data_IF_914004128204
#
_entry.id   IF_914004128204
#
_cell.length_a   1.000
_cell.length_b   1.000
_cell.length_c   1.000
_cell.angle_alpha   90.00
_cell.angle_beta   90.00
_cell.angle_gamma   90.00
#
_symmetry.space_group_name_H-M   'P 1'
#
loop_
_entity.id
_entity.type
_entity.pdbx_description
1 polymer ?
#
# COMPACT_ATOMS: atom_id res chain seq x y z
N UNK A 1 -15.77 51.92 -41.37
CA UNK A 1 -15.32 50.65 -41.61
C UNK A 1 -14.68 50.42 -39.86
N UNK A 2 -16.20 49.21 -39.42
CA UNK A 2 -15.66 48.94 -38.39
C UNK A 2 -15.34 47.46 -38.34
N UNK A 3 -14.23 47.02 -37.70
CA UNK A 3 -13.47 45.53 -37.95
C UNK A 3 -13.58 45.17 -36.21
N UNK A 4 -14.35 44.78 -35.34
CA UNK A 4 -14.47 43.23 -34.96
C UNK A 4 -13.21 43.18 -33.57
N UNK A 5 -14.10 43.03 -32.99
CA UNK A 5 -13.52 42.61 -31.40
C UNK A 5 -13.97 41.62 -30.72
N UNK A 6 -13.47 40.48 -31.84
CA UNK A 6 -14.31 38.83 -31.31
C UNK A 6 -12.61 37.99 -31.13
N UNK A 7 -12.24 38.52 -31.72
CA UNK A 7 -10.40 37.48 -31.89
C UNK A 7 -9.71 37.38 -30.25
N UNK A 8 -10.01 38.22 -29.16
CA UNK A 8 -9.49 38.28 -28.00
C UNK A 8 -9.95 37.74 -26.79
N UNK A 9 -10.95 37.01 -26.73
CA UNK A 9 -11.62 36.20 -26.18
C UNK A 9 -11.78 35.04 -26.09
N UNK A 10 -10.82 34.05 -26.93
CA UNK A 10 -10.98 32.86 -27.05
C UNK A 10 -9.71 31.90 -26.70
N UNK A 11 -8.61 33.25 -26.57
CA UNK A 11 -7.16 32.91 -26.48
C UNK A 11 -7.23 32.94 -24.63
N UNK A 12 -7.77 33.34 -23.92
CA UNK A 12 -7.82 33.02 -22.44
C UNK A 12 -8.55 32.29 -21.73
N UNK A 13 -9.14 31.24 -23.09
CA UNK A 13 -9.99 30.27 -22.15
C UNK A 13 -8.73 29.01 -22.40
N UNK A 14 -8.51 28.99 -23.25
CA UNK A 14 -7.22 27.68 -23.44
C UNK A 14 -6.54 27.65 -22.40
N UNK A 15 -6.10 28.67 -21.98
CA UNK A 15 -4.90 29.31 -20.84
C UNK A 15 -4.82 28.52 -19.17
N UNK A 16 -6.46 28.56 -19.10
CA UNK A 16 -6.74 27.85 -17.84
C UNK A 16 -7.38 26.65 -17.67
N UNK A 17 -7.62 25.38 -18.66
CA UNK A 17 -7.12 24.53 -18.75
C UNK A 17 -6.07 24.02 -18.63
N UNK A 18 -4.96 24.32 -19.12
CA UNK A 18 -3.63 23.47 -18.99
C UNK A 18 -2.98 23.32 -17.37
N UNK A 19 -3.93 24.26 -16.50
CA UNK A 19 -3.31 24.77 -15.23
C UNK A 19 -3.65 23.22 -14.24
N UNK A 20 -4.76 22.99 -14.58
CA UNK A 20 -5.68 21.91 -13.66
C UNK A 20 -4.82 20.16 -14.24
N UNK A 21 -4.59 19.98 -15.30
CA UNK A 21 -4.05 18.88 -15.37
C UNK A 21 -2.42 18.77 -15.03
N UNK A 22 -2.33 19.23 -14.03
CA UNK A 22 -0.87 19.20 -12.94
C UNK A 22 -0.98 17.63 -12.35
N UNK A 23 -0.35 16.72 -12.88
CA UNK A 23 0.23 15.57 -12.57
C UNK A 23 -0.54 14.47 -11.77
N UNK A 24 -0.84 13.49 -12.76
CA UNK A 24 -0.70 12.36 -12.75
C UNK A 24 0.38 11.46 -13.65
N UNK A 25 1.37 11.40 -13.16
CA UNK A 25 2.56 10.65 -14.02
C UNK A 25 2.52 9.35 -13.89
N UNK A 26 1.87 8.47 -14.77
CA UNK A 26 1.89 7.02 -15.16
C UNK A 26 2.66 7.05 -16.03
N UNK A 27 3.91 6.13 -15.49
CA UNK A 27 5.14 5.78 -15.63
C UNK A 27 4.53 4.04 -16.04
N UNK A 28 4.20 3.83 -17.44
CA UNK A 28 4.26 2.46 -17.71
C UNK A 28 5.47 1.57 -17.96
N UNK A 29 5.80 0.90 -17.09
CA UNK A 29 6.83 -0.18 -17.76
C UNK A 29 6.47 -1.46 -17.70
N UNK A 30 6.55 -1.74 -18.91
CA UNK A 30 5.81 -3.01 -19.27
C UNK A 30 5.42 -4.09 -18.01
N UNK A 31 5.11 -3.96 -17.24
CA UNK A 31 4.72 -4.73 -16.34
C UNK A 31 4.85 -4.07 -14.72
N UNK A 32 4.94 -2.60 -14.54
CA UNK A 32 4.60 -1.83 -13.51
C UNK A 32 4.29 -0.44 -13.67
N UNK A 33 2.89 -0.16 -13.23
CA UNK A 33 1.87 1.09 -13.07
C UNK A 33 2.65 2.11 -11.85
N UNK A 34 3.61 3.04 -11.97
CA UNK A 34 3.58 3.95 -10.89
C UNK A 34 3.00 5.06 -10.98
N UNK A 35 1.67 4.93 -10.13
CA UNK A 35 1.12 6.31 -9.96
C UNK A 35 1.05 6.94 -9.03
N UNK A 36 1.69 8.20 -9.12
CA UNK A 36 1.57 9.77 -8.56
C UNK A 36 0.73 10.41 -8.05
N UNK A 37 -0.30 10.11 -7.10
CA UNK A 37 -1.54 11.07 -6.97
C UNK A 37 -0.95 12.49 -6.34
N UNK A 38 -0.76 13.75 -6.75
CA UNK A 38 -0.69 14.34 -5.89
C UNK A 38 -2.29 15.26 -5.97
N UNK A 39 -3.00 14.68 -4.89
CA UNK A 39 -4.15 15.40 -4.24
C UNK A 39 -4.69 15.98 -3.05
N UNK A 40 -4.06 17.55 -3.13
CA UNK A 40 -4.07 18.14 -1.78
C UNK A 40 -2.73 18.32 -0.97
N UNK A 41 -2.04 18.55 -1.61
CA UNK A 41 -0.60 18.29 -0.75
C UNK A 41 -0.12 16.55 -0.32
N UNK A 42 -0.88 15.53 -1.02
CA UNK A 42 -0.79 14.33 -0.58
C UNK A 42 0.00 13.99 -1.84
N UNK A 43 1.07 13.50 -1.09
CA UNK A 43 2.34 12.53 -2.24
C UNK A 43 2.27 11.12 -2.23
N UNK A 44 1.42 10.21 -2.46
CA UNK A 44 1.01 9.18 -1.86
C UNK A 44 1.77 8.22 -3.53
N UNK A 45 2.47 7.18 -3.12
CA UNK A 45 3.06 6.31 -4.07
C UNK A 45 3.06 5.17 -4.17
N UNK A 46 2.15 4.81 -5.22
CA UNK A 46 1.90 3.00 -5.14
C UNK A 46 2.21 2.96 -6.30
N UNK A 47 2.70 1.37 -6.12
CA UNK A 47 2.78 0.68 -7.61
C UNK A 47 2.06 -0.26 -7.82
N UNK A 48 1.51 -0.05 -8.91
CA UNK A 48 0.54 -1.42 -8.84
C UNK A 48 1.37 -2.39 -9.76
N UNK A 49 1.51 -3.86 -9.58
CA UNK A 49 2.03 -4.86 -10.10
C UNK A 49 0.78 -5.80 -10.61
N UNK A 50 0.93 -5.76 -12.02
CA UNK A 50 -0.49 -6.74 -12.62
C UNK A 50 0.56 -8.07 -12.53
N UNK A 51 -0.27 -9.14 -12.23
CA UNK A 51 0.33 -10.37 -12.44
C UNK A 51 1.64 -10.93 -12.05
N UNK A 52 2.50 -10.11 -11.80
CA UNK A 52 3.37 -11.13 -10.77
C UNK A 52 3.41 -11.89 -9.31
N UNK A 53 4.02 -12.50 -8.53
CA UNK A 53 3.70 -13.36 -7.92
C UNK A 53 4.89 -12.17 -6.88
N UNK A 54 3.99 -12.37 -5.47
CA UNK A 54 5.41 -12.13 -4.34
C UNK A 54 5.99 -12.84 -3.71
N UNK A 55 7.14 -12.56 -3.70
CA UNK A 55 7.92 -14.15 -3.45
C UNK A 55 8.49 -14.36 -1.74
N UNK A 56 7.24 -14.64 -1.61
CA UNK A 56 6.98 -14.57 -0.42
C UNK A 56 7.32 -16.59 -0.36
N UNK A 57 7.98 -15.91 1.49
CA UNK A 57 8.68 -17.70 1.59
C UNK A 57 7.49 -18.21 2.63
N UNK A 58 8.36 -19.55 2.80
CA UNK A 58 7.60 -20.10 4.40
C UNK A 58 7.87 -19.20 5.45
N UNK A 59 6.66 -18.88 6.67
CA UNK A 59 7.22 -17.65 7.67
C UNK A 59 7.01 -18.38 8.99
N UNK A 60 7.76 -18.16 9.69
CA UNK A 60 7.11 -18.42 11.56
C UNK A 60 6.98 -17.23 11.88
N UNK A 61 6.03 -17.30 12.82
CA UNK A 61 5.68 -15.90 13.54
C UNK A 61 6.42 -15.85 14.62
N UNK A 62 6.76 -14.44 15.05
CA UNK A 62 6.65 -14.06 16.76
C UNK A 62 5.86 -15.18 17.69
N UNK A 63 4.80 -15.44 17.64
CA UNK A 63 3.92 -16.56 18.13
C UNK A 63 3.73 -17.81 17.92
N UNK A 64 4.73 -18.14 16.90
CA UNK A 64 5.55 -19.75 16.69
C UNK A 64 4.23 -20.33 15.75
N UNK A 65 3.45 -19.21 15.03
CA UNK A 65 2.71 -20.21 14.37
C UNK A 65 3.60 -20.16 12.68
N UNK A 66 3.30 -21.42 12.24
CA UNK A 66 3.94 -20.97 10.50
C UNK A 66 2.46 -20.73 9.92
N UNK A 67 3.11 -20.26 8.77
CA UNK A 67 2.48 -19.65 7.47
C UNK A 67 3.92 -20.38 6.53
N UNK A 68 2.97 -21.18 5.62
CA UNK A 68 3.25 -21.77 4.26
C UNK A 68 2.64 -21.42 3.72
N UNK A 69 3.11 -21.32 1.96
CA UNK A 69 2.73 -20.82 0.86
C UNK A 69 1.66 -21.70 0.76
N UNK A 70 1.39 -23.22 1.13
CA UNK A 70 0.55 -24.06 0.85
C UNK A 70 -0.99 -23.14 1.62
N UNK A 71 -0.48 -23.09 2.92
CA UNK A 71 -1.96 -22.45 3.31
C UNK A 71 -1.99 -21.05 2.91
N UNK A 72 -1.58 -20.60 2.05
CA UNK A 72 -1.63 -18.94 1.31
C UNK A 72 -2.76 -19.43 -0.07
N UNK A 73 -2.47 -20.32 -0.42
CA UNK A 73 -3.55 -21.01 -1.29
C UNK A 73 -4.79 -20.72 -1.46
N UNK A 74 -5.30 -19.91 -2.77
CA UNK A 74 -6.54 -19.42 -2.71
C UNK A 74 -7.57 -18.35 -1.42
N UNK A 75 -6.61 -17.76 -0.79
CA UNK A 75 -6.42 -16.53 0.16
C UNK A 75 -5.85 -15.51 -0.61
N UNK A 76 -6.81 -14.05 -0.27
CA UNK A 76 -6.54 -12.91 -0.42
C UNK A 76 -5.60 -12.64 1.22
N UNK A 77 -4.38 -12.19 0.82
CA UNK A 77 -3.62 -11.95 1.75
C UNK A 77 -2.94 -9.85 1.49
N UNK A 78 -2.89 -9.57 2.62
CA UNK A 78 -2.61 -8.59 2.99
C UNK A 78 -0.98 -8.82 3.28
N UNK A 79 0.09 -7.71 3.12
CA UNK A 79 1.15 -8.13 3.41
C UNK A 79 1.82 -6.34 3.73
N UNK A 80 2.07 -6.00 5.10
CA UNK A 80 2.78 -5.08 5.25
C UNK A 80 3.94 -5.15 5.80
N UNK A 81 5.14 -4.25 5.49
CA UNK A 81 6.03 -4.22 5.65
C UNK A 81 7.07 -2.95 6.47
N UNK A 82 7.01 -3.26 7.87
CA UNK A 82 7.33 -2.11 8.69
C UNK A 82 8.21 -2.06 10.03
N UNK A 83 8.89 -1.41 11.26
CA UNK A 83 9.65 -1.58 12.11
C UNK A 83 9.60 -0.71 12.78
N UNK A 84 9.78 -1.16 14.11
CA UNK A 84 9.67 -0.31 15.67
C UNK A 84 9.65 1.09 15.61
N UNK A 85 10.74 2.05 14.84
CA UNK A 85 11.48 2.95 14.93
C UNK A 85 10.74 3.62 13.49
N UNK A 86 9.82 2.87 12.86
CA UNK A 86 9.24 3.74 11.31
C UNK A 86 7.68 4.79 11.84
N UNK A 87 8.21 5.86 12.55
CA UNK A 87 6.78 7.06 12.47
C UNK A 87 5.94 6.65 11.42
N UNK A 88 6.08 6.86 10.28
CA UNK A 88 4.75 6.60 9.57
C UNK A 88 4.03 5.39 9.61
N UNK A 89 5.09 4.28 9.39
CA UNK A 89 4.58 2.76 9.82
C UNK A 89 3.41 2.77 11.27
N UNK A 90 4.07 3.33 12.01
CA UNK A 90 3.46 2.87 13.59
C UNK A 90 1.82 4.37 13.36
N UNK A 91 2.13 5.52 12.17
CA UNK A 91 1.26 6.12 11.97
C UNK A 91 -0.65 5.22 10.88
N UNK A 92 0.21 4.47 10.20
CA UNK A 92 -0.84 3.79 9.19
C UNK A 92 -1.71 2.39 10.39
N UNK A 93 -0.70 2.18 11.61
CA UNK A 93 -1.20 0.67 12.30
C UNK A 93 -2.70 0.41 12.64
N UNK A 94 -3.26 1.97 13.06
CA UNK A 94 -4.32 1.80 13.81
C UNK A 94 -5.88 1.84 12.13
N UNK A 95 -5.37 2.17 11.29
CA UNK A 95 -6.17 2.18 9.72
C UNK A 95 -6.28 0.44 9.11
N UNK A 96 -4.33 -0.17 9.64
CA UNK A 96 -4.98 -1.59 9.04
C UNK A 96 -5.27 -2.10 9.77
N UNK A 97 -5.60 -2.23 11.40
CA UNK A 97 -6.31 -2.91 12.27
C UNK A 97 -7.69 -2.49 12.00
N UNK A 98 -8.18 -1.42 11.63
CA UNK A 98 -9.78 -1.60 11.36
C UNK A 98 -10.07 -2.45 9.76
N UNK A 99 -9.21 -2.32 9.03
CA UNK A 99 -8.65 -3.35 7.63
C UNK A 99 -9.32 -4.30 8.17
N UNK A 100 -8.28 -5.19 8.85
CA UNK A 100 -7.59 -6.53 9.31
C UNK A 100 -9.59 -7.20 9.78
N UNK A 101 -9.86 -5.81 10.94
CA UNK A 101 -11.02 -6.09 11.65
C UNK A 101 -12.33 -6.46 10.53
N UNK A 102 -12.26 -5.68 9.36
CA UNK A 102 -13.60 -5.79 8.46
C UNK A 102 -13.41 -6.88 7.47
N UNK A 103 -11.89 -7.68 7.07
CA UNK A 103 -12.09 -8.40 6.23
C UNK A 103 -11.45 -9.44 7.27
N UNK A 104 -11.62 -9.89 8.32
CA UNK A 104 -10.88 -11.08 8.98
C UNK A 104 -11.99 -12.15 8.54
N UNK A 105 -11.49 -13.21 8.01
CA UNK A 105 -11.98 -14.28 7.65
C UNK A 105 -11.53 -15.68 7.33
N UNK A 106 -12.32 -16.43 6.84
CA UNK A 106 -10.86 -17.92 6.54
C UNK A 106 -10.00 -17.73 4.82
N UNK A 107 -10.80 -16.99 4.48
CA UNK A 107 -10.45 -16.72 2.98
C UNK A 107 -8.92 -15.90 2.71
N UNK A 108 -8.84 -14.50 4.27
CA UNK A 108 -8.13 -13.25 4.13
C UNK A 108 -6.91 -13.84 5.09
N UNK A 109 -5.88 -13.08 4.63
CA UNK A 109 -4.30 -13.39 5.70
C UNK A 109 -4.40 -11.90 5.71
N UNK A 110 -3.72 -11.21 6.60
CA UNK A 110 -3.16 -10.08 7.07
C UNK A 110 -1.40 -10.07 7.68
N UNK A 111 -0.32 -10.04 6.96
CA UNK A 111 0.99 -10.62 7.44
C UNK A 111 1.50 -9.30 7.68
N UNK A 112 2.72 -9.15 8.43
CA UNK A 112 3.48 -7.81 9.06
C UNK A 112 5.06 -8.16 8.93
N UNK A 113 5.68 -8.17 8.35
CA UNK A 113 7.23 -8.29 8.13
C UNK A 113 7.92 -7.43 8.59
N UNK A 114 8.75 -7.92 9.43
CA UNK A 114 9.94 -6.71 10.37
C UNK A 114 10.79 -7.50 9.95
N UNK A 115 12.15 -6.76 10.51
CA UNK A 115 13.57 -7.10 10.74
C UNK A 115 14.07 -6.65 12.26
N UNK A 116 13.45 -6.02 13.26
CA UNK A 116 12.72 -5.93 14.58
C UNK A 116 12.57 -7.35 14.98
N UNK A 117 13.66 -7.68 16.21
CA UNK A 117 13.86 -8.63 17.04
C UNK A 117 12.31 -8.92 17.87
N UNK A 118 11.91 -10.21 18.13
CA UNK A 118 10.88 -10.84 18.55
C UNK A 118 10.70 -9.87 19.54
N UNK A 119 11.71 -9.68 20.87
CA UNK A 119 11.07 -9.08 22.00
C UNK A 119 10.95 -7.17 21.86
N UNK A 120 11.37 -6.98 20.92
CA UNK A 120 11.32 -5.49 20.83
C UNK A 120 10.06 -5.40 20.37
N UNK A 121 9.80 -6.32 19.33
CA UNK A 121 8.26 -5.98 18.38
C UNK A 121 7.20 -6.23 19.85
N UNK A 122 7.39 -7.37 20.36
CA UNK A 122 6.88 -7.33 22.13
C UNK A 122 6.30 -6.64 23.24
N UNK A 123 7.45 -5.98 23.23
CA UNK A 123 7.27 -4.67 23.86
C UNK A 123 6.42 -3.64 23.34
N UNK A 124 7.03 -2.99 21.90
CA UNK A 124 6.32 -2.48 21.10
C UNK A 124 4.77 -2.49 21.40
N UNK A 125 3.85 -3.96 21.00
CA UNK A 125 3.25 -4.71 21.05
C UNK A 125 2.22 -4.10 22.42
N UNK A 126 2.48 -4.47 23.20
CA UNK A 126 2.07 -4.36 24.58
C UNK A 126 1.85 -2.68 24.86
N UNK A 127 1.92 -1.88 23.87
CA UNK A 127 1.58 -0.53 23.80
C UNK A 127 0.86 0.17 22.61
N UNK A 128 1.09 -0.61 21.71
CA UNK A 128 0.79 -0.47 20.26
C UNK A 128 0.56 -1.98 19.71
N UNK A 129 -1.09 -2.18 19.96
CA UNK A 129 -1.58 -3.58 19.01
C UNK A 129 -1.78 -3.59 17.63
N UNK A 130 -1.08 -4.34 17.23
CA UNK A 130 -1.00 -4.42 15.82
C UNK A 130 -1.69 -6.12 15.08
N UNK A 131 -2.91 -5.90 14.90
CA UNK A 131 -3.63 -7.66 14.60
C UNK A 131 -3.23 -8.21 13.59
N UNK A 132 -2.04 -8.26 13.03
CA UNK A 132 -1.74 -8.66 11.97
C UNK A 132 -0.78 -10.20 12.54
N UNK A 133 -0.55 -11.26 11.72
CA UNK A 133 0.33 -12.16 11.86
C UNK A 133 1.87 -11.45 11.63
N UNK A 134 2.48 -11.35 12.71
CA UNK A 134 4.16 -10.63 12.52
C UNK A 134 5.53 -11.89 12.05
N UNK A 135 5.96 -11.85 11.27
CA UNK A 135 7.41 -12.37 11.35
C UNK A 135 8.27 -11.87 11.29
N UNK A 136 9.26 -12.18 11.74
CA UNK A 136 10.77 -11.62 11.75
C UNK A 136 11.46 -12.22 11.03
N UNK A 137 12.09 -11.31 10.03
CA UNK A 137 13.33 -12.23 9.18
C UNK A 137 14.22 -11.09 8.89
N UNK A 138 15.34 -11.65 8.28
CA UNK A 138 16.50 -10.34 8.22
C UNK A 138 16.12 -9.71 6.94
N UNK A 139 16.74 -8.19 7.08
CA UNK A 139 16.17 -7.11 6.58
C UNK A 139 16.45 -7.45 4.98
N UNK A 140 18.04 -7.82 4.43
CA UNK A 140 17.66 -8.19 3.02
C UNK A 140 16.83 -9.17 2.29
N UNK A 141 16.47 -10.02 3.27
CA UNK A 141 15.54 -10.91 2.55
C UNK A 141 13.95 -9.71 2.32
N UNK A 142 13.53 -9.21 3.63
CA UNK A 142 12.14 -8.13 2.97
C UNK A 142 12.32 -7.81 1.60
N UNK A 143 13.44 -6.72 2.00
CA UNK A 143 14.02 -5.89 0.41
C UNK A 143 13.85 -6.51 -0.30
N UNK A 144 14.53 -7.59 -0.60
CA UNK A 144 14.78 -8.53 -1.81
C UNK A 144 13.30 -8.99 -2.43
N UNK A 145 12.21 -9.59 -0.87
CA UNK A 145 10.72 -9.54 -1.61
C UNK A 145 10.56 -8.23 -1.97
N UNK A 146 10.69 -7.42 -1.50
CA UNK A 146 9.89 -5.95 -1.86
C UNK A 146 10.23 -5.10 -3.28
N UNK A 147 11.55 -5.81 -3.46
CA UNK A 147 12.71 -5.12 -4.88
C UNK A 147 12.72 -3.57 -4.47
N UNK A 148 12.48 -3.16 -3.44
CA UNK A 148 12.68 -1.78 -2.75
C UNK A 148 12.89 -1.85 -1.50
N UNK A 149 14.35 -0.65 -0.95
CA UNK A 149 14.00 -0.57 0.76
C UNK A 149 13.50 0.78 1.29
N UNK A 150 11.95 1.20 0.65
CA UNK A 150 11.01 1.57 1.24
C UNK A 150 10.38 1.24 2.89
N UNK A 151 9.73 2.08 3.30
CA UNK A 151 9.17 1.66 4.47
C UNK A 151 8.30 2.86 4.60
N UNK A 152 7.14 2.65 5.57
CA UNK A 152 6.07 1.37 4.97
C UNK A 152 5.84 1.11 3.42
N UNK A 153 6.08 -0.53 3.70
CA UNK A 153 5.44 -0.93 2.36
C UNK A 153 4.42 -1.95 2.50
N UNK A 154 3.21 -1.69 1.38
CA UNK A 154 2.06 -2.77 1.73
C UNK A 154 1.56 -3.43 0.37
N UNK A 155 1.32 -4.36 0.31
CA UNK A 155 0.91 -5.38 -0.83
C UNK A 155 -0.05 -6.28 -0.89
N UNK A 156 -1.24 -6.21 -1.50
CA UNK A 156 -2.15 -6.58 -1.18
C UNK A 156 -1.74 -8.31 -2.57
N UNK A 157 -2.38 -9.26 -2.62
CA UNK A 157 -2.73 -10.62 -3.10
C UNK A 157 -3.98 -10.99 -3.56
N UNK A 158 -3.86 -11.35 -4.48
CA UNK A 158 -5.55 -12.04 -5.11
C UNK A 158 -4.73 -13.54 -4.41
N UNK A 159 -6.03 -14.08 -4.83
CA UNK A 159 -6.47 -15.79 -4.58
C UNK A 159 -5.34 -16.65 -5.49
N UNK A 160 -4.78 -16.13 -6.57
CA UNK A 160 -3.50 -16.87 -7.15
C UNK A 160 -2.56 -16.38 -6.84
N UNK A 161 -2.12 -15.89 -5.64
CA UNK A 161 -0.83 -15.02 -4.66
C UNK A 161 0.05 -13.88 -6.08
N UNK A 162 -0.75 -13.54 -6.82
CA UNK A 162 -0.44 -12.19 -7.80
C UNK A 162 -0.40 -11.17 -6.90
N UNK A 163 0.36 -10.08 -7.19
CA UNK A 163 0.22 -8.72 -6.24
C UNK A 163 -0.66 -7.92 -7.32
N UNK A 164 -1.47 -7.62 -6.04
CA UNK A 164 -3.03 -6.58 -6.99
C UNK A 164 -3.20 -5.43 -6.90
N UNK A 165 -2.48 -5.10 -5.54
CA UNK A 165 -2.16 -3.60 -5.66
C UNK A 165 -0.63 -3.49 -4.36
N UNK A 166 0.39 -2.24 -4.72
CA UNK A 166 1.23 -1.93 -3.98
C UNK A 166 0.85 -0.73 -3.39
N UNK A 167 1.74 -0.43 -2.24
CA UNK A 167 1.60 0.85 -1.86
C UNK A 167 2.44 1.22 -0.88
N UNK A 168 3.13 2.10 -1.25
CA UNK A 168 4.50 2.24 -0.92
C UNK A 168 5.01 4.11 -0.57
N UNK A 169 4.60 4.06 1.42
CA UNK A 169 4.64 5.26 1.88
C UNK A 169 2.98 5.87 1.69
N UNK A 170 2.32 6.08 2.82
CA UNK A 170 1.81 7.34 3.30
C UNK A 170 2.00 8.56 3.65
N UNK A 171 1.73 9.68 3.63
CA UNK A 171 2.19 10.87 4.09
C UNK A 171 1.68 11.26 5.35
N UNK A 172 0.32 10.76 5.80
CA UNK A 172 -0.35 11.41 6.65
C UNK A 172 -0.85 12.71 6.21
N UNK A 173 -1.68 13.32 6.86
CA UNK A 173 -2.33 14.94 6.97
C UNK A 173 -3.22 14.45 7.77
N UNK A 174 -4.54 15.60 7.66
CA UNK A 174 -5.45 15.99 8.10
C UNK A 174 -6.86 14.95 6.85
N UNK A 175 -7.16 14.20 7.85
CA UNK A 175 -8.44 13.27 7.41
C UNK A 175 -7.64 12.08 6.37
N UNK A 176 -6.00 11.81 6.71
CA UNK A 176 -5.30 11.21 6.27
C UNK A 176 -5.24 9.63 6.18
N UNK A 177 -6.21 9.11 7.48
CA UNK A 177 -6.68 7.60 7.99
C UNK A 177 -7.68 7.61 7.46
N UNK A 178 -8.46 7.93 7.15
CA UNK A 178 -10.12 7.76 6.50
C UNK A 178 -9.97 7.76 4.56
N UNK A 179 -8.41 8.31 3.98
CA UNK A 179 -8.36 8.54 2.61
C UNK A 179 -7.49 6.94 2.55
N UNK A 180 -7.10 6.80 3.77
CA UNK A 180 -6.29 5.84 3.72
C UNK A 180 -6.84 3.81 3.85
N UNK A 181 -7.61 4.42 4.72
CA UNK A 181 -8.65 3.41 4.57
C UNK A 181 -9.85 3.53 3.54
N UNK A 182 -10.21 4.40 2.79
CA UNK A 182 -10.92 4.21 1.48
C UNK A 182 -10.39 3.70 0.35
N UNK A 183 -8.52 4.37 0.41
CA UNK A 183 -8.11 3.07 -0.55
C UNK A 183 -8.10 1.99 -0.48
N UNK A 184 -7.13 1.69 0.70
CA UNK A 184 -6.97 -0.16 0.96
C UNK A 184 -8.29 -0.77 0.71
N UNK A 185 -9.62 -0.20 1.50
CA UNK A 185 -10.68 -0.91 1.27
C UNK A 185 -11.13 -0.88 0.01
N UNK A 186 -10.99 -0.46 -1.04
CA UNK A 186 -11.64 -0.35 -2.25
C UNK A 186 -10.46 -1.20 -3.40
N UNK A 187 -8.82 -1.33 -3.24
CA UNK A 187 -7.99 -2.00 -3.21
C UNK A 187 -8.33 -3.90 -2.91
N UNK A 188 -8.35 -3.83 -1.66
CA UNK A 188 -8.50 -5.15 -0.96
C UNK A 188 -10.27 -5.83 -1.71
N UNK A 189 -11.19 -5.23 -1.87
CA UNK A 189 -12.61 -5.50 -2.03
C UNK A 189 -12.10 -6.29 -4.13
N UNK A 190 -11.21 -5.48 -4.69
CA UNK A 190 -10.89 -5.78 -6.02
C UNK A 190 -9.94 -7.14 -5.90
N UNK A 191 -9.25 -6.89 -5.10
CA UNK A 191 -8.16 -8.65 -4.75
C UNK A 191 -9.12 -9.39 -4.45
N UNK A 192 -10.19 -9.43 -3.66
CA UNK A 192 -10.98 -10.35 -2.91
C UNK A 192 -12.16 -10.93 -4.49
N UNK A 193 -12.34 -9.80 -5.76
CA UNK A 193 -13.10 -10.21 -6.34
C UNK A 193 -12.14 -10.97 -7.57
N UNK A 194 -10.95 -11.42 -7.43
CA UNK A 194 -10.27 -12.25 -8.50
C UNK A 194 -10.19 -13.36 -8.03
#
# INVERSE_FOLDING_TARGET
>A
MKISGILLFSLLLVLESTAQNKKQRVIADNKKQYIFSDTAGITASYIAYHGDRFPLTDLITIDSLSISQASLKGKTVFINCWFVACQPCIAEIPVLNELEKKYRSDSTVFIALTFDKADRIRSFLAKKPFHFQIASLPQADIDSMKKISFYPFSAILNRQGQISFVLVSWPGGKDSDTQLLTLLDQQFKKALAQ
#
